data_IF_613372895707
#
_entry.id   IF_613372895707
#
_cell.length_a   1.000
_cell.length_b   1.000
_cell.length_c   1.000
_cell.angle_alpha   90.00
_cell.angle_beta   90.00
_cell.angle_gamma   90.00
#
_symmetry.space_group_name_H-M   'P 1'
#
loop_
_entity.id
_entity.type
_entity.pdbx_description
1 polymer ?
#
# COMPACT_ATOMS: atom_id res chain seq x y z
N UNK A 1 -20.15 -23.64 8.52
CA UNK A 1 -19.52 -22.05 8.79
C UNK A 1 -18.79 -21.76 7.51
N UNK A 2 -19.31 -21.05 6.87
CA UNK A 2 -18.40 -20.49 5.71
C UNK A 2 -17.76 -19.47 6.40
N UNK A 3 -15.84 -19.47 6.09
CA UNK A 3 -15.18 -18.29 6.97
C UNK A 3 -15.20 -17.03 6.01
N UNK A 4 -15.15 -16.19 7.02
CA UNK A 4 -15.39 -14.25 6.39
C UNK A 4 -14.58 -14.61 5.12
N UNK A 5 -14.47 -13.98 3.99
CA UNK A 5 -13.60 -13.37 3.12
C UNK A 5 -12.13 -13.22 3.56
N UNK A 6 -11.14 -13.83 3.05
CA UNK A 6 -9.75 -13.56 4.03
C UNK A 6 -9.43 -11.92 3.74
N UNK A 7 -9.01 -11.37 5.20
CA UNK A 7 -8.30 -10.38 4.81
C UNK A 7 -7.37 -10.09 4.14
N UNK A 8 -7.47 -9.43 2.67
CA UNK A 8 -6.32 -9.30 1.84
C UNK A 8 -5.93 -7.65 2.29
N UNK A 9 -4.25 -7.57 2.54
CA UNK A 9 -3.76 -6.20 2.79
C UNK A 9 -2.95 -6.18 1.31
N UNK A 10 -2.61 -5.06 0.58
CA UNK A 10 -1.39 -4.68 -0.31
C UNK A 10 -1.00 -3.55 0.31
N UNK A 11 0.49 -4.00 0.26
CA UNK A 11 1.28 -2.86 0.98
C UNK A 11 2.43 -2.62 -0.46
N UNK A 12 1.93 -1.29 -0.18
CA UNK A 12 2.88 -0.11 -1.44
C UNK A 12 4.18 0.60 -0.60
N UNK A 13 5.32 0.31 -0.74
CA UNK A 13 6.73 0.95 -0.43
C UNK A 13 6.76 2.31 -1.72
N UNK A 14 6.58 3.51 -1.36
CA UNK A 14 6.45 4.61 -2.22
C UNK A 14 7.62 6.15 -1.52
N UNK A 15 7.67 6.42 -2.69
CA UNK A 15 9.22 6.92 -2.43
C UNK A 15 9.10 8.41 -4.07
N UNK A 16 8.48 9.47 -3.93
CA UNK A 16 7.80 10.72 -4.22
C UNK A 16 7.10 10.05 -5.71
N UNK A 17 6.63 9.42 -5.44
CA UNK A 17 5.33 9.10 -6.46
C UNK A 17 3.90 9.61 -6.48
N UNK A 18 3.87 10.81 -6.17
CA UNK A 18 2.34 11.43 -5.66
C UNK A 18 1.69 11.42 -7.50
N UNK A 19 2.53 11.71 -8.25
CA UNK A 19 1.63 10.79 -9.81
C UNK A 19 0.91 9.91 -10.22
N UNK A 20 1.54 8.76 -9.83
CA UNK A 20 0.88 7.36 -9.63
C UNK A 20 0.09 6.78 -8.40
N UNK A 21 0.53 7.21 -7.26
CA UNK A 21 -0.23 6.57 -6.32
C UNK A 21 -1.59 6.47 -6.03
N UNK A 22 -2.25 8.24 -6.72
CA UNK A 22 -3.62 7.80 -6.40
C UNK A 22 -4.32 6.85 -7.21
N UNK A 23 -3.90 6.96 -8.67
CA UNK A 23 -4.48 5.69 -9.75
C UNK A 23 -4.59 4.65 -8.92
N UNK A 24 -3.46 3.65 -8.53
CA UNK A 24 -2.71 2.80 -8.40
C UNK A 24 -3.95 2.30 -6.85
N UNK A 25 -4.03 3.36 -5.62
CA UNK A 25 -5.22 3.28 -4.75
C UNK A 25 -6.38 2.79 -5.37
N UNK A 26 -6.36 3.64 -6.53
CA UNK A 26 -8.30 3.87 -6.93
C UNK A 26 -8.28 2.81 -7.80
N UNK A 27 -7.55 1.89 -7.79
CA UNK A 27 -7.94 0.52 -8.75
C UNK A 27 -7.67 -0.75 -7.52
N UNK A 28 -6.84 -0.15 -7.18
CA UNK A 28 -7.43 -1.87 -5.96
C UNK A 28 -8.52 -1.46 -4.85
N UNK A 29 -9.16 -0.19 -3.95
CA UNK A 29 -9.96 -0.19 -3.17
C UNK A 29 -11.16 -0.91 -3.78
N UNK A 30 -12.04 -0.29 -4.90
CA UNK A 30 -13.02 -1.14 -5.87
C UNK A 30 -13.18 -2.59 -5.27
N UNK A 31 -12.34 -3.21 -5.26
CA UNK A 31 -11.73 -4.76 -5.49
C UNK A 31 -12.13 -5.04 -3.96
N UNK A 32 -11.95 -4.30 -3.00
CA UNK A 32 -12.42 -4.34 -1.63
C UNK A 32 -11.21 -5.02 -0.75
N UNK A 33 -9.69 -4.44 -1.31
CA UNK A 33 -8.82 -5.03 -0.74
C UNK A 33 -7.93 -4.00 -0.04
N UNK A 34 -7.57 -3.99 1.60
CA UNK A 34 -6.99 -2.77 2.28
C UNK A 34 -6.22 -2.65 2.09
N UNK A 35 -5.61 -1.32 1.93
CA UNK A 35 -4.45 -0.79 1.57
C UNK A 35 -3.66 0.04 1.98
N UNK A 36 -1.73 -0.44 2.59
CA UNK A 36 -1.08 0.48 3.36
C UNK A 36 -0.12 0.54 2.20
N UNK A 37 -0.13 2.28 2.31
CA UNK A 37 1.63 2.86 1.62
C UNK A 37 2.10 3.18 3.05
N UNK A 38 3.36 2.97 2.52
CA UNK A 38 4.48 3.57 3.25
C UNK A 38 5.70 4.40 2.75
N UNK A 39 5.37 5.66 3.13
CA UNK A 39 6.12 6.75 2.31
C UNK A 39 7.29 7.00 3.08
N UNK A 40 8.26 6.20 2.48
CA UNK A 40 9.76 6.02 2.38
C UNK A 40 10.62 8.18 2.54
N UNK A 41 9.95 8.95 3.21
CA UNK A 41 10.18 10.49 3.77
C UNK A 41 10.49 11.06 1.89
N UNK A 42 9.13 10.71 1.29
CA UNK A 42 8.69 11.35 -0.10
C UNK A 42 9.06 13.24 0.11
N UNK A 43 9.29 14.20 -0.48
CA UNK A 43 9.39 15.44 -0.77
C UNK A 43 8.14 15.59 -1.33
N UNK A 44 7.16 15.08 -2.22
CA UNK A 44 6.62 15.51 -3.01
C UNK A 44 5.26 15.35 -2.19
N UNK A 45 4.02 15.13 -2.85
CA UNK A 45 2.68 15.30 -2.59
C UNK A 45 2.17 13.84 -2.04
N UNK A 46 3.25 12.64 -2.33
CA UNK A 46 2.95 10.59 -2.31
C UNK A 46 1.92 10.85 -1.03
N UNK A 47 2.35 11.17 -0.17
CA UNK A 47 1.46 10.80 1.25
C UNK A 47 0.11 11.33 1.47
N UNK A 48 0.02 12.69 0.71
CA UNK A 48 -1.44 13.37 1.06
C UNK A 48 -2.12 12.66 -0.21
N UNK A 49 -1.74 11.99 -1.45
CA UNK A 49 -2.50 11.66 -2.29
C UNK A 49 -3.12 10.19 -1.96
N UNK A 50 -1.89 9.37 -1.45
CA UNK A 50 -2.21 8.51 -0.92
C UNK A 50 -3.47 8.13 0.04
N UNK A 51 -3.54 9.31 1.32
CA UNK A 51 -4.21 9.33 2.20
C UNK A 51 -5.62 9.93 1.64
N UNK A 52 -5.98 10.66 0.77
CA UNK A 52 -6.85 11.04 -0.33
C UNK A 52 -7.77 9.99 -0.91
N UNK A 53 -6.77 8.98 -1.38
CA UNK A 53 -7.68 7.91 -2.62
C UNK A 53 -8.25 6.87 -1.18
N UNK A 54 -7.77 6.92 0.30
CA UNK A 54 -8.55 6.09 1.17
C UNK A 54 -7.06 5.22 1.59
N UNK A 55 -5.90 5.34 1.05
CA UNK A 55 -5.52 3.92 1.77
C UNK A 55 -4.90 4.42 3.49
N UNK A 56 -4.46 3.28 4.05
CA UNK A 56 -3.50 3.47 5.40
C UNK A 56 -2.02 4.29 5.23
N UNK A 57 -1.73 5.21 5.65
CA UNK A 57 -0.16 5.65 5.15
C UNK A 57 0.52 5.72 6.91
N UNK A 58 1.68 5.33 6.63
CA UNK A 58 2.83 5.29 7.01
C UNK A 58 4.19 5.79 6.53
N UNK A 59 4.76 6.82 7.48
CA UNK A 59 5.85 7.47 7.09
C UNK A 59 6.79 7.40 8.07
N UNK A 60 8.03 7.47 6.71
CA UNK A 60 9.54 7.14 7.77
C UNK A 60 9.91 8.66 7.52
N UNK A 61 10.76 8.73 8.92
CA UNK A 61 11.08 10.18 8.63
C UNK A 61 12.58 10.22 8.08
N UNK A 62 13.14 9.43 7.27
CA UNK A 62 14.39 9.61 6.42
C UNK A 62 13.96 8.64 5.66
N UNK A 63 14.63 8.04 4.37
CA UNK A 63 14.75 7.14 3.32
C UNK A 63 15.39 6.26 3.84
N UNK A 64 14.69 4.35 4.05
CA UNK A 64 15.36 3.54 4.94
C UNK A 64 15.42 2.87 3.39
N UNK A 65 14.69 2.69 2.28
CA UNK A 65 15.06 2.21 1.26
C UNK A 65 13.88 1.24 0.90
N UNK A 66 12.96 0.35 -0.17
CA UNK A 66 12.16 -0.12 -0.30
C UNK A 66 12.07 -1.49 0.55
N UNK A 67 13.04 -2.27 1.01
CA UNK A 67 13.05 -3.47 1.89
C UNK A 67 12.65 -3.04 2.97
N UNK A 68 13.01 -1.54 3.96
CA UNK A 68 12.41 -1.52 4.66
C UNK A 68 10.89 -0.94 4.90
N UNK A 69 10.73 -0.22 3.94
CA UNK A 69 9.66 0.48 3.66
C UNK A 69 8.23 -0.92 3.52
N UNK A 70 8.53 -1.96 2.90
CA UNK A 70 7.90 -2.91 2.35
C UNK A 70 7.65 -3.77 4.18
N UNK A 71 8.98 -4.12 4.67
CA UNK A 71 8.66 -4.70 6.23
C UNK A 71 7.78 -3.99 7.21
N UNK A 72 8.39 -2.63 7.28
CA UNK A 72 7.40 -1.47 8.07
C UNK A 72 5.59 -2.02 8.12
N UNK A 73 5.61 -2.06 6.56
CA UNK A 73 3.96 -2.38 5.59
C UNK A 73 3.63 -3.15 6.43
N UNK A 74 4.38 -4.66 6.19
CA UNK A 74 3.87 -6.33 6.50
C UNK A 74 3.82 -5.92 7.71
N UNK A 75 4.22 -5.44 8.98
CA UNK A 75 4.26 -5.39 10.58
C UNK A 75 3.31 -5.21 10.44
N UNK A 76 2.65 -3.82 10.00
CA UNK A 76 1.17 -3.01 10.15
C UNK A 76 0.36 -3.99 9.91
N UNK A 77 0.13 -4.31 8.34
CA UNK A 77 -0.84 -5.37 8.00
C UNK A 77 -1.26 -6.22 9.16
N UNK A 78 -0.29 -7.49 9.49
CA UNK A 78 0.25 -8.10 10.36
C UNK A 78 -0.60 -7.67 11.55
N UNK A 79 -0.57 -6.35 12.25
CA UNK A 79 -1.03 -6.29 13.47
C UNK A 79 -2.50 -5.62 13.04
N UNK A 80 -3.21 -5.62 11.95
CA UNK A 80 -4.40 -5.13 11.37
C UNK A 80 -5.11 -6.57 11.20
N UNK A 81 -4.94 -7.72 11.27
CA UNK A 81 -5.06 -9.09 11.44
C UNK A 81 -5.28 -9.83 9.89
N UNK A 82 -3.92 -9.22 8.40
CA UNK A 82 -3.74 -9.64 7.66
C UNK A 82 -3.61 -11.33 7.28
N UNK A 83 -4.40 -11.54 6.72
CA UNK A 83 -4.50 -13.23 6.19
C UNK A 83 -3.56 -13.36 5.34
N UNK A 84 -3.71 -12.62 4.66
CA UNK A 84 -2.71 -12.58 3.03
C UNK A 84 -2.57 -11.45 2.52
N UNK A 85 -0.87 -11.69 2.38
CA UNK A 85 -0.06 -10.17 2.43
C UNK A 85 0.13 -10.32 0.50
N UNK A 86 -0.25 -8.95 0.01
CA UNK A 86 0.45 -8.66 -1.59
C UNK A 86 1.29 -7.41 -1.20
N UNK A 87 3.06 -7.73 -1.90
CA UNK A 87 3.77 -6.52 -1.96
C UNK A 87 3.16 -6.06 -3.81
N UNK A 88 2.92 -4.36 -4.13
CA UNK A 88 2.49 -4.05 -5.03
C UNK A 88 3.43 -2.49 -5.15
N UNK A 89 3.79 -2.27 -6.72
CA UNK A 89 4.87 -1.08 -6.82
C UNK A 89 3.56 0.17 -6.63
N UNK A 90 4.43 1.08 -6.43
CA UNK A 90 3.79 2.41 -6.56
C UNK A 90 3.67 2.97 -8.14
N UNK A 91 4.46 2.59 -8.69
CA UNK A 91 4.54 3.59 -10.13
C UNK A 91 3.64 3.11 -11.32
N UNK A 92 2.77 2.01 -10.52
CA UNK A 92 1.54 1.81 -11.58
C UNK A 92 2.01 0.88 -12.99
N UNK A 93 2.56 0.28 -12.29
CA UNK A 93 3.26 -0.91 -14.25
C UNK A 93 2.94 -2.31 -13.30
N UNK A 94 2.28 -2.65 -12.13
CA UNK A 94 1.27 -3.81 -11.62
C UNK A 94 -0.06 -3.36 -12.30
N UNK A 95 -1.06 -4.85 -12.88
CA UNK A 95 -2.07 -4.26 -12.59
C UNK A 95 -2.90 -4.88 -11.44
N UNK A 96 -3.99 -4.36 -11.42
CA UNK A 96 -4.73 -5.15 -10.24
C UNK A 96 -5.05 -6.93 -10.74
N UNK A 97 -5.68 -7.04 -12.10
CA UNK A 97 -5.66 -8.23 -12.84
C UNK A 97 -5.17 -9.38 -12.29
N UNK A 98 -3.59 -9.22 -11.76
CA UNK A 98 -2.79 -9.84 -11.58
C UNK A 98 -2.45 -9.88 -10.30
N UNK A 99 -3.61 -9.50 -9.19
CA UNK A 99 -3.77 -10.67 -7.97
C UNK A 99 -4.93 -11.41 -8.07
N UNK A 100 -4.43 -12.40 -7.83
CA UNK A 100 -5.67 -14.04 -8.28
C UNK A 100 -6.74 -13.69 -7.09
#
# INVERSE_FOLDING_TARGET
MISPPATIWIVIAAYNEGRAIGDVIGALRPEGYSVVVVDDCSRDETAAVARQAGASVLRHAINLGQGAALQTGIEFALAQGAEILVTFDADGQHRVSDIP
#
